data_IF_550915228223
#
_entry.id   IF_550915228223
#
_cell.length_a   1.000
_cell.length_b   1.000
_cell.length_c   1.000
_cell.angle_alpha   90.00
_cell.angle_beta   90.00
_cell.angle_gamma   90.00
#
_symmetry.space_group_name_H-M   'P 1'
#
loop_
_entity.id
_entity.type
_entity.pdbx_description
1 polymer ?
#
# COMPACT_ATOMS: atom_id res chain seq x y z
N UNK A 1 2.97 2.30 -12.70
CA UNK A 1 3.72 2.23 -11.00
C UNK A 1 5.21 1.58 -11.54
N UNK A 2 6.11 1.69 -10.62
CA UNK A 2 6.92 0.84 -10.54
C UNK A 2 6.90 0.58 -8.92
N UNK A 3 6.39 -1.08 -8.88
CA UNK A 3 6.46 -1.54 -7.57
C UNK A 3 7.87 -2.18 -6.75
N UNK A 4 8.34 -1.43 -5.89
CA UNK A 4 9.83 -1.84 -5.30
C UNK A 4 9.82 -2.86 -3.82
N UNK A 5 10.33 -3.42 -3.78
CA UNK A 5 10.01 -5.03 -2.31
C UNK A 5 9.22 -5.39 -2.71
N UNK A 6 8.49 -6.13 -3.97
CA UNK A 6 7.51 -7.03 -4.07
C UNK A 6 7.16 -8.07 -3.26
N UNK A 7 9.03 -8.46 -2.69
CA UNK A 7 9.15 -10.02 -1.44
C UNK A 7 8.34 -9.57 -0.16
N UNK A 8 7.89 -8.19 0.28
CA UNK A 8 7.47 -8.15 1.09
C UNK A 8 5.85 -8.38 1.16
N UNK A 9 5.06 -8.25 -0.43
CA UNK A 9 3.84 -9.18 -0.28
C UNK A 9 3.92 -10.60 -0.25
N UNK A 10 5.22 -11.18 -0.72
CA UNK A 10 4.79 -12.49 -1.25
C UNK A 10 4.90 -13.15 0.37
N UNK A 11 6.42 -12.78 1.12
CA UNK A 11 6.20 -13.46 2.72
C UNK A 11 4.94 -12.78 3.46
N UNK A 12 3.88 -11.47 3.14
CA UNK A 12 3.14 -11.78 4.06
C UNK A 12 2.12 -12.33 3.70
N UNK A 13 1.60 -12.66 2.26
CA UNK A 13 0.80 -13.72 1.68
C UNK A 13 1.19 -15.03 2.23
N UNK A 14 2.07 -15.89 2.31
CA UNK A 14 3.06 -16.84 3.20
C UNK A 14 2.14 -16.92 4.23
N UNK A 15 2.00 -16.17 5.37
CA UNK A 15 1.81 -15.76 6.64
C UNK A 15 0.35 -15.59 6.47
N UNK A 16 -0.35 -14.60 5.83
CA UNK A 16 -2.13 -14.40 6.06
C UNK A 16 -2.27 -14.89 4.24
N UNK A 17 -2.91 -16.37 4.68
CA UNK A 17 -3.29 -16.55 3.22
C UNK A 17 -4.34 -15.86 2.65
N UNK A 18 -5.30 -15.39 3.83
CA UNK A 18 -6.64 -15.00 2.98
C UNK A 18 -6.33 -13.34 2.94
N UNK A 19 -5.19 -12.69 2.84
CA UNK A 19 -4.84 -11.85 2.21
C UNK A 19 -4.30 -11.66 0.76
N UNK A 20 -3.97 -12.78 0.09
CA UNK A 20 -3.04 -12.68 -0.77
C UNK A 20 -3.69 -12.68 -1.92
N UNK A 21 -5.18 -12.99 -2.33
CA UNK A 21 -5.93 -12.31 -3.36
C UNK A 21 -6.22 -10.77 -3.78
N UNK A 22 -6.48 -10.08 -2.12
CA UNK A 22 -6.48 -8.58 -2.11
C UNK A 22 -5.05 -7.91 -2.53
N UNK A 23 -4.04 -8.33 -1.86
CA UNK A 23 -2.44 -8.32 -2.65
C UNK A 23 -2.60 -8.25 -3.73
N UNK A 24 -2.46 -9.01 -4.27
CA UNK A 24 -2.18 -9.50 -5.71
C UNK A 24 -3.09 -8.58 -6.92
N UNK A 25 -4.61 -8.34 -6.74
CA UNK A 25 -5.31 -7.49 -7.11
C UNK A 25 -4.63 -6.07 -6.66
N UNK A 26 -4.40 -5.55 -5.50
CA UNK A 26 -3.81 -4.15 -5.15
C UNK A 26 -2.83 -4.31 -6.29
N UNK A 27 -1.23 -5.22 -5.77
CA UNK A 27 0.06 -5.25 -7.30
C UNK A 27 -0.55 -5.06 -8.67
N UNK A 28 -1.10 -6.05 -9.33
CA UNK A 28 -1.42 -5.87 -10.63
C UNK A 28 -2.55 -4.45 -10.63
N UNK A 29 -3.38 -3.96 -9.92
CA UNK A 29 -3.76 -2.46 -10.58
C UNK A 29 -2.89 -1.19 -10.19
N UNK A 30 -1.92 -1.34 -9.34
CA UNK A 30 -0.97 -0.26 -9.05
C UNK A 30 0.01 -0.14 -9.96
N UNK A 31 0.91 -1.72 -10.32
CA UNK A 31 1.60 -1.69 -11.65
C UNK A 31 1.14 -0.97 -12.93
N UNK A 32 -0.76 -1.15 -13.42
CA UNK A 32 -1.35 -0.91 -14.71
C UNK A 32 -1.02 0.66 -14.54
N UNK A 33 -0.91 1.32 -13.75
CA UNK A 33 -1.48 2.90 -13.38
C UNK A 33 -0.36 4.02 -13.79
N UNK A 34 -0.60 5.04 -14.06
CA UNK A 34 0.72 6.14 -14.27
C UNK A 34 -0.05 7.61 -13.58
N UNK A 35 0.05 7.14 -12.15
CA UNK A 35 -0.61 8.29 -11.31
C UNK A 35 0.30 9.52 -11.17
N UNK A 36 -0.21 10.44 -10.89
CA UNK A 36 0.70 11.92 -10.56
C UNK A 36 -0.10 12.80 -10.03
N UNK A 37 -0.90 11.97 -9.00
CA UNK A 37 -1.22 13.08 -7.84
C UNK A 37 -2.19 11.95 -6.67
N UNK A 38 -2.39 12.79 -5.92
CA UNK A 38 -3.60 12.01 -4.93
C UNK A 38 -4.66 12.03 -5.42
N UNK A 39 -5.45 12.78 -5.88
CA UNK A 39 -6.60 12.30 -6.32
C UNK A 39 -6.94 11.16 -7.74
N UNK A 40 -5.68 11.14 -8.55
CA UNK A 40 -5.45 9.34 -9.65
C UNK A 40 -5.42 8.25 -8.22
N UNK A 41 -4.57 8.20 -7.33
CA UNK A 41 -5.08 7.21 -6.64
C UNK A 41 -6.04 7.15 -5.98
N UNK A 42 -7.05 8.40 -5.96
CA UNK A 42 -8.06 8.04 -5.15
C UNK A 42 -9.21 7.71 -5.97
N UNK A 43 -9.21 7.86 -7.57
CA UNK A 43 -10.09 7.58 -8.59
C UNK A 43 -9.72 5.79 -8.35
N UNK A 44 -9.01 5.16 -7.88
CA UNK A 44 -8.54 3.83 -8.20
C UNK A 44 -8.99 3.07 -6.96
N UNK A 45 -8.21 3.18 -5.90
CA UNK A 45 -8.68 3.16 -4.56
C UNK A 45 -9.22 4.07 -3.47
N UNK A 46 -11.09 4.47 -3.76
CA UNK A 46 -11.18 5.24 -2.80
C UNK A 46 -10.90 5.68 -1.42
N UNK A 47 -10.36 4.63 -0.69
CA UNK A 47 -10.42 4.48 0.41
C UNK A 47 -8.90 4.71 0.87
N UNK A 48 -8.00 5.11 0.03
CA UNK A 48 -6.49 5.75 -0.06
C UNK A 48 -6.83 7.04 0.96
N UNK A 49 -5.61 6.63 2.01
CA UNK A 49 -5.37 7.92 3.52
C UNK A 49 -3.68 8.33 3.02
N UNK A 50 -3.65 9.78 2.63
CA UNK A 50 -2.58 10.37 2.73
C UNK A 50 -2.02 10.68 4.45
N UNK A 51 -0.77 10.41 4.68
CA UNK A 51 -0.42 10.77 6.40
C UNK A 51 0.33 11.32 6.44
N UNK A 52 1.22 11.72 5.13
CA UNK A 52 2.31 13.05 5.12
C UNK A 52 3.61 12.45 4.88
N UNK A 53 4.24 13.30 4.70
CA UNK A 53 5.64 12.56 4.00
C UNK A 53 5.88 11.71 3.15
N UNK A 54 4.65 11.91 2.20
CA UNK A 54 5.08 11.09 0.23
C UNK A 54 4.17 9.69 1.44
N UNK A 55 3.85 8.97 2.46
CA UNK A 55 3.32 7.69 2.86
C UNK A 55 1.77 7.90 2.66
N UNK A 56 1.29 7.00 2.21
CA UNK A 56 0.00 6.37 1.65
C UNK A 56 -0.32 5.45 2.32
N UNK A 57 -1.53 4.60 2.79
CA UNK A 57 -2.10 4.26 3.47
C UNK A 57 -3.51 3.65 2.43
N UNK A 58 -3.44 1.94 2.22
CA UNK A 58 -4.43 1.37 1.76
C UNK A 58 -5.25 0.29 2.43
N UNK A 59 -6.54 0.19 2.22
CA UNK A 59 -7.10 -0.90 2.87
C UNK A 59 -6.78 -2.17 2.00
N UNK A 60 -6.64 -3.35 2.56
CA UNK A 60 -6.62 -4.37 2.04
C UNK A 60 -7.48 -5.27 2.20
N UNK A 61 -8.60 -6.06 1.67
CA UNK A 61 -9.58 -6.79 2.10
C UNK A 61 -10.38 -6.88 2.98
N UNK A 62 -10.97 -5.17 2.50
CA UNK A 62 -11.77 -4.30 3.49
C UNK A 62 -11.14 -3.47 4.30
N UNK A 63 -10.96 -3.90 6.10
CA UNK A 63 -10.33 -3.03 6.90
C UNK A 63 -9.29 -4.00 7.33
N UNK A 64 -9.34 -5.23 7.09
CA UNK A 64 -8.98 -6.31 7.85
C UNK A 64 -7.18 -6.35 7.95
N UNK A 65 -6.88 -5.30 7.10
CA UNK A 65 -5.31 -5.30 6.76
C UNK A 65 -5.09 -3.65 6.00
N UNK A 66 -3.61 -3.19 6.44
CA UNK A 66 -2.74 -2.32 5.55
C UNK A 66 -1.97 -2.23 5.47
N UNK A 67 -1.90 -1.45 3.96
CA UNK A 67 -0.94 -1.58 3.08
C UNK A 67 0.08 -0.02 3.39
N UNK A 68 1.35 0.31 3.57
CA UNK A 68 1.77 1.61 3.46
C UNK A 68 2.79 1.45 2.79
N UNK A 69 2.87 2.76 1.86
CA UNK A 69 3.49 3.08 0.79
C UNK A 69 4.11 4.38 0.44
N UNK A 70 5.48 4.40 0.51
CA UNK A 70 5.97 5.55 -0.09
C UNK A 70 6.55 6.02 -1.40
N UNK A 71 5.19 6.88 -2.20
CA UNK A 71 5.03 7.49 -3.51
C UNK A 71 5.56 8.12 -3.96
N UNK A 72 6.15 7.97 -5.27
CA UNK A 72 6.90 8.61 -5.66
C UNK A 72 6.25 9.24 -7.43
N UNK A 73 5.53 10.24 -7.05
CA UNK A 73 4.72 10.87 -8.40
C UNK A 73 5.98 11.08 -9.76
N UNK A 74 7.00 11.94 -9.66
CA UNK A 74 8.05 12.17 -10.61
C UNK A 74 8.73 10.55 -11.08
N UNK A 75 9.07 10.13 -10.11
CA UNK A 75 10.51 8.39 -10.28
C UNK A 75 8.89 7.55 -10.70
N UNK A 76 7.81 7.52 -11.09
CA UNK A 76 6.39 6.52 -11.30
C UNK A 76 6.64 5.39 -10.06
N UNK A 77 7.72 5.26 -8.86
CA UNK A 77 7.96 4.27 -8.08
C UNK A 77 6.96 4.50 -6.64
N UNK A 78 6.58 3.00 -6.16
CA UNK A 78 5.82 2.93 -5.44
C UNK A 78 6.82 2.03 -4.36
N UNK A 79 6.94 2.50 -2.85
CA UNK A 79 8.43 1.63 -2.36
C UNK A 79 7.23 1.01 -0.90
N UNK A 80 6.90 0.18 -0.90
CA UNK A 80 6.33 -0.95 0.21
C UNK A 80 6.95 -0.24 1.75
N UNK A 81 6.24 -0.17 2.56
CA UNK A 81 7.26 0.43 3.96
C UNK A 81 6.21 -0.81 5.08
N UNK A 82 5.07 -0.86 4.87
CA UNK A 82 4.65 -1.76 6.06
C UNK A 82 3.35 -2.38 5.65
N UNK A 83 3.21 -3.70 5.92
CA UNK A 83 1.57 -4.43 5.50
C UNK A 83 1.60 -5.00 6.96
N UNK A 84 0.36 -5.25 7.60
CA UNK A 84 -0.06 -5.80 8.59
C UNK A 84 -1.54 -5.96 8.42
N UNK A 85 -1.82 -6.36 9.91
CA UNK A 85 -2.90 -6.45 10.39
C UNK A 85 -3.48 -4.73 10.74
N UNK A 86 -4.41 -4.88 11.01
CA UNK A 86 -5.71 -3.34 11.23
C UNK A 86 -4.76 -3.31 12.67
N UNK A 87 -4.71 -4.57 13.79
CA UNK A 87 -4.25 -4.14 15.07
C UNK A 87 -2.89 -3.74 15.05
N UNK A 88 -2.08 -4.49 14.15
CA UNK A 88 -0.58 -3.86 14.06
C UNK A 88 -0.27 -2.57 13.44
N UNK A 89 -1.45 -1.90 12.28
CA UNK A 89 -1.13 -0.71 11.83
C UNK A 89 -1.56 0.36 13.05
N UNK A 90 -2.18 0.08 14.22
CA UNK A 90 -2.94 0.74 15.32
C UNK A 90 -1.97 1.05 16.07
N UNK A 91 -0.77 0.11 16.35
CA UNK A 91 0.73 0.60 16.99
C UNK A 91 1.65 1.53 16.37
N UNK A 92 1.33 1.67 15.31
CA UNK A 92 2.52 2.55 14.42
C UNK A 92 2.22 4.04 15.55
N UNK A 93 3.81 4.14 15.72
CA UNK A 93 3.54 5.67 16.37
C UNK A 93 4.08 6.49 15.81
N UNK A 94 5.11 6.31 14.95
CA UNK A 94 5.80 7.80 14.23
C UNK A 94 5.19 7.06 12.28
N UNK A 95 4.07 7.29 11.73
CA UNK A 95 3.42 6.66 10.76
C UNK A 95 4.50 7.41 9.26
N UNK A 96 4.71 8.67 9.66
CA UNK A 96 5.52 9.50 8.70
C UNK A 96 6.72 8.95 8.41
N UNK A 97 7.30 8.41 9.35
CA UNK A 97 8.53 8.08 9.16
C UNK A 97 9.05 6.42 9.23
N UNK A 98 8.04 6.04 8.79
CA UNK A 98 8.20 4.23 8.92
C UNK A 98 8.94 4.22 7.20
#
# INVERSE_FOLDING_TARGET
MRIVTFKRIQEFSEKHSDAQSALTIWYHTTVSKSWKNLAEIKSTFNSVDYVGNNRYVFNIKGNNYRLIAIISFNAQKVYLRFIGTHADYDKIVDIKNI
#
